data_IF_070793623106
#
_entry.id   IF_070793623106
#
_cell.length_a   1.000
_cell.length_b   1.000
_cell.length_c   1.000
_cell.angle_alpha   90.00
_cell.angle_beta   90.00
_cell.angle_gamma   90.00
#
_symmetry.space_group_name_H-M   'P 1'
#
loop_
_entity.id
_entity.type
_entity.pdbx_description
1 polymer ?
#
# COMPACT_ATOMS: atom_id res chain seq x y z
N UNK A 1 -10.51 22.08 -27.00
CA UNK A 1 -10.28 22.22 -25.57
C UNK A 1 -8.90 21.35 -25.01
N UNK A 2 -8.01 21.82 -24.24
CA UNK A 2 -7.23 20.51 -23.59
C UNK A 2 -8.18 20.04 -22.13
N UNK A 3 -7.58 18.61 -21.60
CA UNK A 3 -7.88 17.93 -20.83
C UNK A 3 -7.88 18.69 -19.57
N UNK A 4 -6.87 18.98 -19.57
CA UNK A 4 -6.21 19.91 -18.56
C UNK A 4 -6.82 21.23 -17.91
N UNK A 5 -7.23 21.55 -19.33
CA UNK A 5 -8.25 23.34 -18.77
C UNK A 5 -9.59 22.45 -18.63
N UNK A 6 -10.03 21.74 -19.17
CA UNK A 6 -11.58 21.41 -18.92
C UNK A 6 -11.89 20.73 -17.54
N UNK A 7 -10.49 20.12 -16.60
CA UNK A 7 -10.45 19.48 -15.43
C UNK A 7 -10.46 21.04 -14.53
N UNK A 8 -9.79 22.07 -14.93
CA UNK A 8 -9.98 23.40 -14.22
C UNK A 8 -11.43 24.05 -13.94
N UNK A 9 -11.41 23.68 -15.16
CA UNK A 9 -13.25 24.29 -15.67
C UNK A 9 -14.64 23.85 -14.56
N UNK A 10 -14.46 22.61 -14.48
CA UNK A 10 -14.96 21.92 -13.92
C UNK A 10 -14.79 22.27 -11.76
N UNK A 11 -13.36 22.01 -12.20
CA UNK A 11 -12.56 22.10 -10.42
C UNK A 11 -13.47 23.83 -9.76
N UNK A 12 -13.48 24.47 -11.00
CA UNK A 12 -13.30 25.53 -10.41
C UNK A 12 -15.59 25.62 -10.26
N UNK A 13 -16.23 25.41 -10.89
CA UNK A 13 -17.30 24.89 -11.22
C UNK A 13 -17.81 24.26 -9.39
N UNK A 14 -17.04 23.17 -9.40
CA UNK A 14 -17.54 22.53 -7.63
C UNK A 14 -17.30 23.57 -6.74
N UNK A 15 -16.21 24.57 -7.04
CA UNK A 15 -15.55 25.22 -5.63
C UNK A 15 -17.19 26.61 -5.70
N UNK A 16 -17.35 26.70 -7.11
CA UNK A 16 -18.76 28.28 -6.92
C UNK A 16 -20.08 27.20 -6.75
N UNK A 17 -19.90 26.19 -6.68
CA UNK A 17 -21.27 25.30 -6.30
C UNK A 17 -21.88 25.03 -4.69
N UNK A 18 -22.62 25.87 -4.18
CA UNK A 18 -22.90 25.38 -2.59
C UNK A 18 -23.66 24.17 -2.22
N UNK A 19 -22.81 23.08 -1.18
CA UNK A 19 -23.28 21.65 -1.34
C UNK A 19 -24.62 22.02 -0.55
N UNK A 20 -25.82 21.49 -0.85
CA UNK A 20 -27.03 20.55 -0.47
C UNK A 20 -27.97 19.46 -0.99
N UNK A 21 -28.86 19.19 -0.58
CA UNK A 21 -29.10 18.00 -1.25
C UNK A 21 -29.53 17.75 -2.42
N UNK A 22 -29.92 19.25 -3.35
CA UNK A 22 -29.95 19.20 -4.74
C UNK A 22 -28.91 18.92 -5.63
N UNK A 23 -28.34 19.84 -4.84
CA UNK A 23 -26.77 20.04 -5.67
C UNK A 23 -25.76 18.83 -5.90
N UNK A 24 -26.31 18.06 -4.58
CA UNK A 24 -25.25 16.78 -4.47
C UNK A 24 -25.12 16.48 -5.32
N UNK A 25 -26.35 15.47 -6.34
CA UNK A 25 -26.32 14.76 -7.34
C UNK A 25 -24.84 15.45 -8.50
N UNK A 26 -25.47 16.76 -8.93
CA UNK A 26 -24.72 17.52 -9.61
C UNK A 26 -23.21 17.22 -9.02
N UNK A 27 -22.69 18.06 -7.96
CA UNK A 27 -21.50 17.50 -7.53
C UNK A 27 -20.91 15.98 -7.44
N UNK A 28 -21.53 15.30 -7.55
CA UNK A 28 -21.16 13.72 -7.99
C UNK A 28 -20.80 13.38 -8.78
N UNK A 29 -21.56 13.62 -9.78
CA UNK A 29 -21.35 13.82 -11.26
C UNK A 29 -19.96 14.86 -12.45
N UNK A 30 -20.09 15.66 -11.54
CA UNK A 30 -18.68 16.77 -11.80
C UNK A 30 -17.75 15.93 -11.54
N UNK A 31 -17.69 15.59 -10.00
CA UNK A 31 -16.67 14.87 -9.61
C UNK A 31 -16.22 13.25 -10.29
N UNK A 32 -17.08 12.76 -10.48
CA UNK A 32 -16.73 11.50 -11.47
C UNK A 32 -16.29 11.87 -13.06
N UNK A 33 -16.92 13.08 -13.26
CA UNK A 33 -16.19 13.37 -14.81
C UNK A 33 -14.76 13.88 -14.84
N UNK A 34 -14.35 14.40 -13.51
CA UNK A 34 -12.95 14.84 -13.04
C UNK A 34 -11.73 13.73 -13.28
N UNK A 35 -12.77 12.68 -12.40
CA UNK A 35 -11.90 11.31 -12.41
C UNK A 35 -12.01 10.61 -13.63
N UNK A 36 -12.81 10.77 -14.73
CA UNK A 36 -12.45 9.94 -15.68
C UNK A 36 -11.25 10.80 -16.60
N UNK A 37 -11.22 12.34 -16.71
CA UNK A 37 -10.90 12.83 -17.52
C UNK A 37 -9.29 12.71 -17.11
N UNK A 38 -8.99 12.72 -15.16
CA UNK A 38 -7.71 12.24 -14.58
C UNK A 38 -7.27 11.08 -15.39
N UNK A 39 -8.19 10.16 -15.03
CA UNK A 39 -7.59 8.99 -16.22
C UNK A 39 -6.85 8.92 -17.56
N UNK A 40 -7.85 9.31 -17.85
CA UNK A 40 -7.54 9.80 -19.97
C UNK A 40 -6.54 10.53 -19.89
N UNK A 41 -5.81 11.32 -19.10
CA UNK A 41 -4.10 12.24 -18.91
C UNK A 41 -3.52 11.10 -18.74
N UNK A 42 -3.98 10.40 -17.76
CA UNK A 42 -2.71 9.06 -17.50
C UNK A 42 -2.81 8.11 -18.40
N UNK A 43 -3.49 7.74 -18.51
CA UNK A 43 -3.69 7.03 -20.15
C UNK A 43 -2.90 7.34 -21.36
N UNK A 44 -3.25 8.86 -21.66
CA UNK A 44 -2.35 9.36 -22.84
C UNK A 44 -0.82 9.78 -22.34
N UNK A 45 -0.15 10.06 -21.16
CA UNK A 45 0.59 10.09 -20.55
C UNK A 45 1.64 8.54 -20.90
N UNK A 46 0.56 7.91 -20.54
CA UNK A 46 1.39 5.93 -20.60
C UNK A 46 1.96 5.84 -21.80
N UNK A 47 1.09 5.84 -22.93
CA UNK A 47 1.30 5.49 -24.19
C UNK A 47 2.41 6.15 -24.93
N UNK A 48 2.66 7.59 -24.65
CA UNK A 48 3.79 8.43 -25.04
C UNK A 48 5.07 8.06 -24.55
N UNK A 49 4.97 7.81 -23.18
CA UNK A 49 6.34 7.36 -22.73
C UNK A 49 6.66 5.52 -22.46
N UNK A 50 6.12 4.92 -23.50
CA UNK A 50 6.27 2.95 -23.39
C UNK A 50 7.98 2.74 -23.82
N UNK A 51 8.90 3.83 -23.60
CA UNK A 51 10.19 3.63 -23.93
C UNK A 51 10.84 3.51 -22.57
N UNK A 52 10.69 4.37 -21.49
CA UNK A 52 11.85 4.91 -20.59
C UNK A 52 11.14 5.16 -19.31
N UNK A 53 11.09 3.96 -18.62
CA UNK A 53 10.28 3.93 -17.22
C UNK A 53 10.74 2.50 -16.69
N UNK A 54 12.15 2.11 -16.16
CA UNK A 54 12.44 1.40 -15.66
C UNK A 54 12.08 1.95 -13.77
N UNK A 55 11.04 1.31 -13.56
CA UNK A 55 10.95 1.76 -11.54
C UNK A 55 11.85 1.07 -10.90
N UNK A 56 12.10 1.18 -10.20
CA UNK A 56 13.00 0.44 -8.94
C UNK A 56 12.54 -1.00 -8.71
N UNK A 57 13.70 -1.70 -8.46
CA UNK A 57 13.45 -3.02 -8.42
C UNK A 57 12.57 -3.44 -7.21
N UNK A 58 11.96 -4.17 -6.60
CA UNK A 58 11.88 -4.77 -5.61
C UNK A 58 12.96 -5.73 -5.16
N UNK A 59 13.67 -5.65 -4.37
CA UNK A 59 15.34 -6.50 -3.75
C UNK A 59 14.28 -7.30 -2.41
N UNK A 60 14.76 -8.55 -1.77
CA UNK A 60 14.13 -8.55 -0.27
C UNK A 60 12.85 -8.96 -0.57
N UNK A 61 12.58 -9.69 0.74
CA UNK A 61 11.30 -9.70 0.98
C UNK A 61 9.89 -8.98 1.00
N UNK A 62 10.54 -7.93 1.26
CA UNK A 62 9.37 -6.17 0.90
C UNK A 62 10.19 -5.43 1.03
N UNK A 63 9.90 -4.16 0.17
CA UNK A 63 9.77 -2.24 -0.35
C UNK A 63 9.19 -2.12 0.81
N UNK A 64 9.64 -1.07 1.78
CA UNK A 64 8.85 -0.14 2.74
C UNK A 64 9.41 1.41 2.47
N UNK A 65 8.75 2.36 2.20
CA UNK A 65 8.99 3.79 1.97
C UNK A 65 8.96 4.57 3.01
N UNK A 66 9.97 5.33 3.34
CA UNK A 66 10.33 6.24 4.51
C UNK A 66 9.47 7.58 3.57
N UNK A 67 8.70 8.49 4.37
CA UNK A 67 7.66 9.22 3.72
C UNK A 67 7.68 10.26 5.30
N UNK A 68 8.07 11.53 4.92
CA UNK A 68 8.02 12.16 5.86
C UNK A 68 8.52 13.80 6.39
N UNK A 69 8.50 14.85 6.64
CA UNK A 69 9.11 16.20 6.46
C UNK A 69 10.30 16.33 6.64
N UNK A 70 11.16 17.29 6.06
CA UNK A 70 12.38 17.93 6.31
C UNK A 70 12.39 17.87 8.01
N UNK A 71 14.10 17.22 8.35
CA UNK A 71 14.45 17.77 9.15
C UNK A 71 13.65 16.46 10.90
N UNK A 72 13.30 15.61 9.96
CA UNK A 72 12.14 14.62 11.47
C UNK A 72 13.14 13.82 11.85
N UNK A 73 14.49 13.59 11.28
CA UNK A 73 15.03 12.07 11.28
C UNK A 73 15.17 10.93 10.40
N UNK A 74 14.79 11.06 9.56
CA UNK A 74 14.53 10.26 8.59
C UNK A 74 15.56 9.38 7.89
N UNK A 75 16.49 10.32 7.59
CA UNK A 75 17.78 9.85 7.26
C UNK A 75 18.80 9.02 8.10
N UNK A 76 18.47 9.86 9.39
CA UNK A 76 18.99 9.20 10.95
C UNK A 76 18.42 7.98 11.08
N UNK A 77 17.35 7.98 11.10
CA UNK A 77 16.69 6.56 11.00
C UNK A 77 16.55 5.40 9.82
N UNK A 78 16.84 5.72 8.87
CA UNK A 78 17.15 5.14 7.60
C UNK A 78 18.96 3.97 8.14
N UNK A 79 19.74 5.21 8.20
CA UNK A 79 20.91 4.97 8.53
C UNK A 79 20.89 3.78 10.11
N UNK A 80 20.53 3.85 10.77
CA UNK A 80 20.74 2.89 11.90
C UNK A 80 19.93 1.76 11.46
N UNK A 81 18.48 1.99 10.93
CA UNK A 81 17.93 0.62 10.67
C UNK A 81 18.59 -0.39 9.33
N UNK A 82 19.25 0.07 8.62
CA UNK A 82 19.82 -0.58 7.40
C UNK A 82 21.33 -0.99 7.39
N UNK A 83 21.97 -0.10 8.95
CA UNK A 83 23.58 -0.74 9.26
C UNK A 83 24.16 -0.04 7.97
N UNK A 84 23.72 0.92 7.02
CA UNK A 84 24.18 0.72 5.52
C UNK A 84 25.37 1.70 5.91
N UNK A 85 26.43 1.73 5.65
CA UNK A 85 27.23 3.31 4.58
C UNK A 85 26.55 3.49 3.27
N UNK A 86 25.50 4.22 3.10
CA UNK A 86 24.87 4.72 2.02
C UNK A 86 25.47 4.62 0.33
N UNK A 87 25.16 3.54 -0.01
CA UNK A 87 25.64 3.63 -1.53
C UNK A 87 24.53 4.54 -2.58
N UNK A 88 25.00 5.51 -2.69
CA UNK A 88 24.35 6.77 -3.62
C UNK A 88 23.71 5.59 -4.78
N UNK A 89 22.60 5.25 -5.31
CA UNK A 89 21.79 5.33 -6.25
C UNK A 89 21.41 5.91 -7.02
N UNK A 90 22.21 6.32 -8.29
CA UNK A 90 22.09 7.43 -9.54
C UNK A 90 21.12 6.69 -10.00
N UNK A 91 19.86 6.75 -10.22
CA UNK A 91 18.97 5.82 -10.92
C UNK A 91 18.30 6.75 -12.64
N UNK A 92 18.79 5.97 -13.16
CA UNK A 92 19.40 7.25 -14.73
C UNK A 92 18.06 7.65 -15.30
N UNK A 93 16.84 7.86 -14.16
CA UNK A 93 16.16 8.81 -14.44
C UNK A 93 15.31 10.15 -13.75
N UNK A 94 15.66 9.79 -12.12
CA UNK A 94 15.46 10.70 -11.40
C UNK A 94 16.46 11.32 -10.81
N UNK A 95 16.12 12.99 -10.69
CA UNK A 95 16.51 14.19 -10.49
C UNK A 95 17.15 14.19 -8.78
N UNK A 96 16.47 13.11 -8.36
CA UNK A 96 16.74 13.16 -6.74
C UNK A 96 16.96 11.72 -6.21
N UNK A 97 17.93 12.28 -5.38
CA UNK A 97 18.39 10.57 -5.15
C UNK A 97 17.49 9.74 -3.75
N UNK A 98 17.65 8.88 -4.60
CA UNK A 98 16.37 7.95 -3.40
C UNK A 98 17.89 6.69 -2.98
N UNK A 99 17.40 6.61 -1.61
CA UNK A 99 18.65 5.95 -1.11
C UNK A 99 18.08 4.52 -0.64
N UNK A 100 18.52 3.34 -1.29
CA UNK A 100 18.05 2.24 -0.97
C UNK A 100 18.40 1.34 0.08
N UNK A 101 18.09 0.72 1.04
CA UNK A 101 19.10 -0.25 2.20
C UNK A 101 18.17 -1.30 2.73
N UNK A 102 19.13 -2.56 3.07
CA UNK A 102 18.45 -3.18 3.53
C UNK A 102 18.47 -3.47 5.24
N UNK A 103 17.40 -3.65 5.76
CA UNK A 103 17.13 -4.18 7.10
C UNK A 103 16.54 -5.67 7.27
N UNK A 104 18.14 -6.20 8.00
CA UNK A 104 17.61 -7.35 8.28
C UNK A 104 16.76 -7.80 9.67
N UNK A 105 15.58 -8.34 9.84
CA UNK A 105 14.89 -8.76 10.81
C UNK A 105 14.64 -10.07 10.88
N UNK A 106 14.37 -10.77 12.10
CA UNK A 106 13.63 -11.90 11.94
C UNK A 106 13.97 -12.68 10.47
N UNK A 107 14.96 -12.99 10.14
CA UNK A 107 15.06 -13.61 8.91
C UNK A 107 14.98 -13.23 7.31
N UNK A 108 14.02 -12.56 7.77
CA UNK A 108 13.47 -11.40 6.50
C UNK A 108 14.48 -10.32 6.03
N UNK A 109 14.56 -10.21 5.26
CA UNK A 109 15.37 -9.08 4.31
C UNK A 109 14.58 -7.92 3.77
N UNK A 110 14.36 -6.98 4.41
CA UNK A 110 13.22 -5.45 4.16
C UNK A 110 14.20 -4.79 3.10
N UNK A 111 13.83 -3.94 2.17
CA UNK A 111 14.87 -3.35 1.48
C UNK A 111 13.70 -1.42 1.94
N UNK A 112 14.47 -0.81 2.59
CA UNK A 112 14.19 0.51 2.52
C UNK A 112 14.53 1.35 2.08
N UNK A 113 13.60 2.15 2.13
CA UNK A 113 13.73 3.38 0.70
C UNK A 113 13.69 4.89 1.23
N UNK A 114 15.16 5.43 1.17
CA UNK A 114 14.70 6.92 1.80
C UNK A 114 14.17 7.69 0.64
N UNK A 115 13.02 8.44 0.83
CA UNK A 115 12.22 9.66 -0.30
C UNK A 115 12.84 10.78 0.12
N UNK A 116 13.77 11.51 -0.47
CA UNK A 116 13.65 13.02 -0.39
C UNK A 116 12.22 13.41 -0.16
N UNK A 117 11.91 14.83 1.01
CA UNK A 117 10.75 15.09 1.11
C UNK A 117 9.50 15.41 0.24
N UNK A 118 8.70 14.41 0.28
CA UNK A 118 7.17 14.57 -0.39
C UNK A 118 6.85 16.13 -0.96
N UNK A 119 7.21 16.32 0.56
CA UNK A 119 6.09 18.12 0.75
C UNK A 119 6.79 19.23 0.12
N UNK A 120 7.81 19.24 0.16
CA UNK A 120 8.89 20.19 -0.68
C UNK A 120 8.52 20.66 -2.42
N UNK A 121 7.78 19.95 -3.18
CA UNK A 121 7.64 19.77 -4.26
C UNK A 121 6.97 19.03 -5.37
N UNK A 122 5.88 18.32 -4.47
CA UNK A 122 4.47 18.18 -5.38
C UNK A 122 3.65 18.78 -5.95
N UNK A 123 3.41 20.13 -4.61
CA UNK A 123 2.29 21.41 -4.95
C UNK A 123 2.50 22.27 -5.96
N UNK A 124 3.91 22.22 -6.18
CA UNK A 124 4.78 23.34 -7.20
C UNK A 124 5.05 22.16 -8.53
N UNK A 125 4.21 22.51 -9.57
CA UNK A 125 4.77 21.90 -11.03
C UNK A 125 5.80 21.68 -11.67
N UNK A 126 7.15 21.90 -11.02
CA UNK A 126 8.10 20.95 -11.23
C UNK A 126 8.28 19.86 -11.00
N UNK A 127 8.32 19.03 -12.02
CA UNK A 127 8.21 17.53 -12.87
C UNK A 127 8.58 16.54 -11.88
N UNK A 128 9.02 16.56 -10.31
CA UNK A 128 9.88 15.57 -10.02
C UNK A 128 9.17 14.71 -9.09
N UNK A 129 8.12 15.25 -8.21
CA UNK A 129 6.91 14.64 -7.61
C UNK A 129 6.42 13.51 -8.02
N UNK A 130 6.32 12.69 -9.54
CA UNK A 130 5.84 11.85 -9.63
C UNK A 130 6.48 10.89 -9.57
N UNK A 131 7.82 10.76 -10.03
CA UNK A 131 8.49 9.60 -9.69
C UNK A 131 9.16 9.17 -8.52
N UNK A 132 8.80 10.34 -7.28
CA UNK A 132 8.96 10.26 -5.71
C UNK A 132 7.77 8.98 -5.52
N UNK A 133 6.44 9.41 -6.18
CA UNK A 133 5.36 9.04 -5.60
C UNK A 133 5.37 8.07 -6.16
N UNK A 134 5.94 7.56 -7.59
CA UNK A 134 5.70 6.14 -8.73
C UNK A 134 6.40 4.86 -7.30
N UNK A 135 7.31 5.34 -6.92
CA UNK A 135 7.87 4.47 -5.85
C UNK A 135 7.38 4.03 -4.58
N UNK A 136 6.74 5.07 -4.06
CA UNK A 136 5.74 4.91 -2.84
C UNK A 136 4.18 4.09 -3.55
N UNK A 137 3.42 4.03 -4.98
CA UNK A 137 3.00 3.10 -5.26
C UNK A 137 3.16 1.73 -5.36
N UNK A 138 4.88 1.30 -5.45
CA UNK A 138 5.14 -0.17 -5.55
C UNK A 138 6.00 -0.44 -4.41
N UNK A 139 5.31 0.77 -3.15
CA UNK A 139 6.11 0.00 -1.86
C UNK A 139 4.74 -1.21 -1.51
N UNK A 140 5.42 -2.08 -0.32
CA UNK A 140 4.40 -3.09 0.31
C UNK A 140 4.17 -2.66 1.73
N UNK A 141 4.95 -1.21 2.19
CA UNK A 141 4.64 -0.76 3.20
C UNK A 141 4.83 1.07 3.11
N UNK A 142 4.15 1.96 3.56
CA UNK A 142 4.88 3.12 3.75
C UNK A 142 4.88 3.42 5.29
N UNK A 143 5.88 3.97 5.61
CA UNK A 143 6.80 4.29 7.24
C UNK A 143 6.33 5.74 7.10
N UNK A 144 5.31 6.31 7.39
CA UNK A 144 5.13 7.80 7.82
C UNK A 144 5.93 8.37 9.02
N UNK A 145 7.24 9.06 8.87
CA UNK A 145 8.09 9.47 9.97
C UNK A 145 7.61 10.96 10.05
N UNK A 146 7.58 11.09 11.37
CA UNK A 146 7.28 12.65 12.03
C UNK A 146 8.23 12.86 13.23
N UNK A 147 8.03 13.60 13.96
CA UNK A 147 8.72 14.02 15.02
C UNK A 147 7.71 14.69 16.30
N UNK A 148 8.26 14.66 17.44
CA UNK A 148 6.63 15.43 18.53
C UNK A 148 6.51 16.87 18.19
N UNK A 149 7.32 17.45 16.70
CA UNK A 149 6.57 18.68 16.70
C UNK A 149 5.88 18.73 15.67
N UNK A 150 5.97 17.93 14.74
CA UNK A 150 5.48 17.97 13.35
C UNK A 150 4.24 17.12 13.14
N UNK A 151 3.56 16.51 14.24
CA UNK A 151 2.35 15.55 13.89
C UNK A 151 1.13 16.49 13.42
N UNK A 152 0.99 17.85 13.54
CA UNK A 152 0.12 18.18 12.61
C UNK A 152 0.52 18.05 11.31
N UNK A 153 1.75 17.82 10.71
CA UNK A 153 1.80 17.18 9.01
C UNK A 153 1.64 16.45 8.73
N UNK A 154 0.62 15.32 9.69
CA UNK A 154 0.22 13.60 9.07
C UNK A 154 -0.96 14.23 7.73
N UNK A 155 -1.69 15.08 8.48
CA UNK A 155 -3.33 15.30 7.24
C UNK A 155 -2.43 15.87 5.83
N UNK A 156 -1.66 16.90 5.97
CA UNK A 156 -0.84 17.05 4.61
C UNK A 156 -0.22 16.38 4.18
N UNK A 157 0.29 15.01 4.40
CA UNK A 157 0.66 13.63 4.23
C UNK A 157 -0.05 13.14 3.39
N UNK A 158 -1.22 12.89 4.08
CA UNK A 158 -1.78 11.28 3.68
C UNK A 158 -2.91 11.92 2.73
N UNK A 159 -3.06 13.87 2.76
CA UNK A 159 -3.76 13.97 1.27
C UNK A 159 -3.22 14.31 0.27
N UNK A 160 -1.83 14.37 0.60
CA UNK A 160 -1.15 14.56 -1.11
C UNK A 160 -0.68 13.22 -1.51
N UNK A 161 -0.43 11.73 -0.53
CA UNK A 161 -0.77 10.95 -1.07
C UNK A 161 -2.15 9.95 -1.58
N UNK A 162 -2.98 10.83 -0.84
CA UNK A 162 -4.23 10.43 -1.49
C UNK A 162 -4.61 10.79 -3.00
N UNK A 163 -3.72 12.12 -3.41
CA UNK A 163 -4.21 12.74 -4.45
C UNK A 163 -3.12 12.33 -5.25
N UNK A 164 -2.01 11.86 -5.17
CA UNK A 164 -1.48 10.80 -6.15
C UNK A 164 -1.86 9.44 -6.75
N UNK A 165 -3.13 8.62 -5.47
CA UNK A 165 -3.75 7.75 -6.11
C UNK A 165 -2.99 6.65 -5.43
N UNK A 166 -2.91 6.78 -4.14
CA UNK A 166 -2.25 6.09 -3.61
C UNK A 166 -3.50 6.09 -1.73
N UNK A 167 -4.13 4.94 -1.45
CA UNK A 167 -4.67 5.27 -0.58
C UNK A 167 -4.44 4.39 0.39
N UNK A 168 -3.99 5.02 1.43
CA UNK A 168 -3.25 4.45 2.83
C UNK A 168 -4.06 3.73 3.79
N UNK A 169 -3.88 2.54 4.21
CA UNK A 169 -4.83 1.88 5.33
C UNK A 169 -6.29 1.47 4.99
N UNK A 170 -6.37 1.57 3.96
CA UNK A 170 -7.82 0.80 2.67
C UNK A 170 -7.52 -0.06 2.21
N UNK A 171 -8.37 -1.06 2.26
CA UNK A 171 -9.19 -1.68 0.97
C UNK A 171 -9.15 -1.86 -0.07
N UNK A 172 -9.22 -2.67 -1.49
CA UNK A 172 -9.70 -2.31 -2.65
C UNK A 172 -11.20 -2.47 -2.10
N UNK A 173 -12.17 -1.63 -3.28
CA UNK A 173 -13.13 -1.67 -3.04
C UNK A 173 -13.95 -3.21 -3.68
N UNK A 174 -14.56 -3.83 -2.86
CA UNK A 174 -14.98 -5.21 -3.32
C UNK A 174 -16.76 -4.66 -4.19
N UNK A 175 -16.18 -4.93 -5.82
CA UNK A 175 -17.28 -4.22 -6.65
C UNK A 175 -16.82 -5.30 -7.84
N UNK A 176 -17.70 -6.23 -8.47
CA UNK A 176 -17.72 -6.78 -9.76
C UNK A 176 -18.47 -5.78 -10.83
N UNK A 177 -17.92 -5.67 -11.73
CA UNK A 177 -18.53 -4.99 -13.00
C UNK A 177 -18.36 -5.95 -13.88
N UNK A 178 -19.31 -6.29 -14.67
CA UNK A 178 -19.98 -7.17 -16.30
C UNK A 178 -20.44 -6.30 -17.06
N UNK A 179 -19.48 -5.95 -18.24
CA UNK A 179 -20.02 -5.37 -19.52
C UNK A 179 -21.10 -5.95 -20.17
N UNK A 180 -21.95 -5.19 -20.73
CA UNK A 180 -23.12 -6.39 -21.42
C UNK A 180 -23.37 -5.65 -22.46
N UNK A 181 -23.96 -6.35 -23.61
CA UNK A 181 -24.72 -5.58 -25.20
C UNK A 181 -25.46 -4.39 -25.08
N UNK A 182 -26.56 -4.87 -24.26
CA UNK A 182 -27.86 -4.12 -23.99
C UNK A 182 -28.83 -4.39 -22.64
N UNK A 183 -29.61 -3.59 -22.26
CA UNK A 183 -30.41 -3.50 -21.24
C UNK A 183 -29.27 -2.39 -20.10
N UNK A 184 -28.73 -1.32 -20.15
CA UNK A 184 -28.54 -0.20 -19.86
C UNK A 184 -27.72 -0.97 -18.01
N UNK A 185 -27.55 0.25 -17.17
CA UNK A 185 -26.65 -0.37 -16.01
C UNK A 185 -27.71 -0.51 -15.13
N UNK A 186 -27.38 -1.61 -14.79
CA UNK A 186 -28.21 -2.33 -13.01
C UNK A 186 -27.13 -2.52 -12.40
N UNK A 187 -27.57 -2.58 -11.27
CA UNK A 187 -26.62 -2.56 -10.05
C UNK A 187 -27.41 -3.02 -8.85
N UNK A 188 -26.54 -4.10 -8.31
CA UNK A 188 -27.46 -4.91 -7.02
C UNK A 188 -26.67 -5.07 -6.15
N UNK A 189 -26.66 -5.26 -4.87
CA UNK A 189 -25.62 -4.90 -3.96
C UNK A 189 -26.42 -5.92 -2.67
N UNK A 190 -25.52 -6.82 -2.07
CA UNK A 190 -25.29 -8.16 -0.86
C UNK A 190 -25.69 -7.40 0.37
N UNK A 191 -25.25 -6.09 0.01
CA UNK A 191 -24.99 -5.32 1.54
C UNK A 191 -26.08 -3.85 1.58
N UNK A 192 -26.95 -3.30 2.54
CA UNK A 192 -27.81 -2.04 2.75
C UNK A 192 -26.09 -0.85 1.93
N UNK A 193 -27.05 -0.35 1.15
CA UNK A 193 -26.02 0.78 0.97
C UNK A 193 -26.40 2.52 1.08
N UNK A 194 -25.34 3.13 1.53
CA UNK A 194 -25.74 4.48 2.52
C UNK A 194 -25.65 5.40 1.16
N UNK A 195 -25.54 4.85 -0.21
CA UNK A 195 -25.80 5.68 -1.59
C UNK A 195 -26.66 5.49 -2.03
N UNK A 196 -27.38 6.34 -2.77
CA UNK A 196 -28.65 5.84 -3.78
C UNK A 196 -28.17 5.48 -4.92
N UNK A 197 -29.13 4.24 -5.62
CA UNK A 197 -28.70 3.60 -6.65
C UNK A 197 -28.65 4.64 -7.66
N UNK A 198 -29.40 5.57 -7.62
CA UNK A 198 -29.21 6.44 -9.26
C UNK A 198 -27.69 7.56 -9.52
N UNK A 199 -27.64 7.36 -8.02
CA UNK A 199 -26.24 8.04 -7.46
C UNK A 199 -24.98 7.34 -8.21
N UNK A 200 -25.05 5.63 -7.67
CA UNK A 200 -24.25 5.03 -8.58
C UNK A 200 -24.41 4.85 -9.75
N UNK A 201 -25.40 4.65 -10.63
CA UNK A 201 -25.70 4.66 -11.95
C UNK A 201 -24.88 6.22 -12.83
N UNK A 202 -24.98 7.00 -11.85
CA UNK A 202 -24.43 8.31 -12.51
C UNK A 202 -23.47 8.01 -12.86
N UNK A 203 -22.24 7.64 -11.18
CA UNK A 203 -21.07 7.98 -11.51
C UNK A 203 -20.48 6.45 -12.41
N UNK A 204 -20.92 5.54 -12.52
CA UNK A 204 -20.60 4.49 -13.93
C UNK A 204 -20.75 5.20 -14.93
N UNK A 205 -22.13 5.80 -14.88
CA UNK A 205 -22.30 6.25 -16.44
C UNK A 205 -20.99 7.26 -17.16
N UNK A 206 -20.59 8.35 -16.17
CA UNK A 206 -19.31 9.34 -16.59
C UNK A 206 -17.93 8.44 -16.95
N UNK A 207 -17.83 7.25 -16.19
CA UNK A 207 -16.21 6.64 -16.39
C UNK A 207 -16.88 5.64 -17.79
N UNK A 208 -18.20 6.01 -18.79
CA UNK A 208 -18.05 5.41 -19.94
C UNK A 208 -18.70 3.88 -20.55
N UNK A 209 -19.48 3.88 -18.73
CA UNK A 209 -20.44 2.18 -19.06
C UNK A 209 -21.59 2.98 -19.60
N UNK A 210 -21.75 2.18 -20.51
CA UNK A 210 -23.39 2.15 -20.85
C UNK A 210 -24.53 0.67 -20.97
N UNK A 211 -23.51 0.30 -20.59
CA UNK A 211 -24.49 -1.43 -20.31
C UNK A 211 -23.77 -2.40 -19.61
N UNK A 212 -24.30 -2.32 -18.35
CA UNK A 212 -23.43 -3.42 -17.38
C UNK A 212 -24.22 -3.41 -16.10
N UNK A 213 -23.86 -5.34 -15.76
CA UNK A 213 -24.34 -5.12 -14.36
C UNK A 213 -22.90 -4.88 -13.70
N UNK A 214 -23.69 -4.11 -11.99
CA UNK A 214 -22.20 -3.90 -11.18
C UNK A 214 -22.92 -4.38 -10.13
N UNK A 215 -22.22 -5.47 -9.22
CA UNK A 215 -22.65 -6.01 -8.27
C UNK A 215 -21.70 -5.11 -6.97
N UNK A 216 -22.17 -4.76 -5.86
CA UNK A 216 -21.62 -4.26 -4.96
C UNK A 216 -21.57 -5.18 -3.64
N UNK A 217 -20.70 -5.30 -2.96
CA UNK A 217 -20.46 -6.20 -1.45
C UNK A 217 -20.03 -5.98 -0.63
N UNK A 218 -19.69 -4.65 -0.27
CA UNK A 218 -19.53 -3.56 0.91
C UNK A 218 -20.38 -2.17 0.64
N UNK A 219 -20.60 -1.79 2.15
CA UNK A 219 -21.02 -0.08 1.83
C UNK A 219 -20.02 0.63 1.44
N UNK A 220 -20.33 1.83 0.64
CA UNK A 220 -18.94 2.34 0.17
C UNK A 220 -19.59 4.24 -0.28
N UNK A 221 -18.64 5.04 -0.26
CA UNK A 221 -18.61 6.06 -0.34
C UNK A 221 -18.02 5.96 -1.96
N UNK A 222 -19.23 7.66 -2.50
CA UNK A 222 -18.74 7.71 -3.97
C UNK A 222 -17.66 7.93 -4.09
N UNK A 223 -16.79 8.08 -3.45
CA UNK A 223 -15.13 8.46 -3.74
C UNK A 223 -14.82 7.06 -3.58
N UNK A 224 -14.78 5.79 -3.14
CA UNK A 224 -14.63 4.98 -3.41
C UNK A 224 -14.75 3.82 -4.71
N UNK A 225 -15.90 4.42 -5.01
CA UNK A 225 -16.64 3.93 -6.45
C UNK A 225 -15.74 4.42 -7.16
N UNK A 226 -15.98 5.95 -7.64
CA UNK A 226 -14.85 6.29 -8.40
C UNK A 226 -13.57 5.94 -8.34
N UNK A 227 -12.68 5.54 -7.59
CA UNK A 227 -11.47 5.36 -7.46
C UNK A 227 -11.31 3.62 -7.48
N UNK A 228 -12.29 2.87 -7.80
CA UNK A 228 -12.25 1.39 -8.04
C UNK A 228 -12.63 1.77 -10.18
N UNK A 229 -13.28 2.26 -10.03
CA UNK A 229 -13.64 2.78 -11.59
C UNK A 229 -12.62 2.98 -12.47
N UNK A 230 -11.65 4.25 -11.61
CA UNK A 230 -10.16 4.57 -12.46
C UNK A 230 -9.62 3.59 -12.71
N UNK A 231 -9.22 2.74 -11.28
CA UNK A 231 -8.45 1.27 -11.97
C UNK A 231 -6.82 1.81 -11.88
N UNK A 232 -6.84 2.97 -11.51
CA UNK A 232 -5.34 3.48 -11.08
C UNK A 232 -5.01 3.63 -9.69
N UNK A 233 -5.73 3.07 -8.71
CA UNK A 233 -5.22 3.39 -7.28
C UNK A 233 -4.20 2.27 -7.27
N UNK A 234 -3.47 2.80 -6.02
CA UNK A 234 -2.85 1.68 -5.40
C UNK A 234 -2.98 1.69 -4.15
N UNK A 235 -3.60 0.56 -2.90
CA UNK A 235 -3.26 0.27 -1.64
C UNK A 235 -2.42 -0.24 -0.76
N UNK A 236 -2.00 1.09 0.15
CA UNK A 236 -0.47 0.13 0.70
C UNK A 236 -1.39 0.65 2.22
N UNK A 237 -0.78 -0.21 2.83
CA UNK A 237 -0.77 -0.11 4.02
C UNK A 237 0.79 0.83 4.41
N UNK A 238 0.21 1.88 5.73
CA UNK A 238 1.29 2.62 6.44
C UNK A 238 1.27 2.21 8.09
N UNK A 239 2.28 2.58 8.39
CA UNK A 239 2.59 2.79 9.65
C UNK A 239 3.26 4.01 10.50
N UNK A 240 2.86 4.92 11.22
CA UNK A 240 3.00 5.88 11.49
C UNK A 240 4.06 5.77 12.75
N UNK A 241 5.49 6.45 12.88
CA UNK A 241 6.60 6.94 13.57
C UNK A 241 6.69 8.05 13.73
N UNK A 242 6.25 8.11 15.72
CA UNK A 242 7.25 9.44 16.05
C UNK A 242 8.36 9.80 16.53
N UNK A 243 9.52 10.14 15.95
CA UNK A 243 10.67 9.87 16.27
C UNK A 243 10.33 11.89 17.42
N UNK A 244 12.49 11.60 17.87
CA UNK A 244 12.47 12.81 18.84
C UNK A 244 11.37 12.65 20.39
N UNK A 245 11.49 11.41 20.83
CA UNK A 245 10.62 11.82 22.17
C UNK A 245 11.65 12.08 23.20
N UNK A 246 12.66 12.25 22.97
CA UNK A 246 13.56 13.02 23.96
C UNK A 246 13.73 14.21 23.91
N UNK A 247 12.86 15.05 23.34
CA UNK A 247 12.56 16.66 23.47
C UNK A 247 11.18 16.71 23.85
N UNK A 248 10.76 15.75 23.97
CA UNK A 248 9.01 15.73 24.48
C UNK A 248 8.51 15.75 26.47
N UNK A 249 8.08 16.10 26.99
CA UNK A 249 7.73 15.50 28.71
C UNK A 249 6.96 14.68 28.57
N UNK A 250 6.13 14.30 29.54
CA UNK A 250 5.20 13.11 29.42
C UNK A 250 4.02 13.70 29.37
N UNK A 251 3.83 14.95 29.35
CA UNK A 251 2.42 15.96 29.46
C UNK A 251 2.18 15.99 27.83
N UNK A 252 2.81 16.13 27.09
CA UNK A 252 3.22 16.33 25.61
C UNK A 252 3.22 15.15 24.90
N UNK A 253 3.90 14.03 25.06
CA UNK A 253 3.48 12.91 24.53
C UNK A 253 2.48 11.90 24.93
N UNK A 254 1.73 12.36 26.18
CA UNK A 254 -0.24 12.37 26.13
C UNK A 254 -0.81 12.94 25.49
N UNK A 255 -0.78 14.00 25.19
CA UNK A 255 -1.19 14.88 24.18
C UNK A 255 -1.70 14.23 22.67
N UNK A 256 -0.04 14.22 22.31
CA UNK A 256 0.50 13.45 20.77
C UNK A 256 -0.31 11.86 20.90
N UNK A 257 -0.28 11.50 21.76
CA UNK A 257 -0.83 9.93 22.13
C UNK A 257 -2.15 10.43 21.62
N UNK A 258 -3.25 11.01 22.34
CA UNK A 258 -4.79 11.47 22.42
C UNK A 258 -4.92 11.61 20.91
N UNK A 259 -4.09 12.58 20.45
CA UNK A 259 -3.82 13.21 18.72
C UNK A 259 -4.20 11.77 18.05
N UNK A 260 -3.08 11.54 18.28
CA UNK A 260 -3.16 10.02 17.11
C UNK A 260 -3.21 8.50 17.23
N UNK A 261 -4.18 8.70 18.20
CA UNK A 261 -4.88 7.75 18.95
C UNK A 261 -4.95 6.55 17.74
N UNK A 262 -5.96 7.01 16.74
CA UNK A 262 -6.42 6.07 15.74
C UNK A 262 -4.94 5.49 14.64
N UNK A 263 -3.94 6.00 14.83
CA UNK A 263 -2.82 5.34 14.05
C UNK A 263 -1.94 4.35 14.48
N UNK A 264 -2.00 4.52 16.14
CA UNK A 264 -1.30 3.68 17.13
C UNK A 264 0.36 3.70 17.16
N UNK A 265 0.57 4.79 17.09
CA UNK A 265 2.26 4.99 16.47
C UNK A 265 3.19 4.51 17.15
N UNK A 266 4.28 4.17 16.55
CA UNK A 266 5.66 3.93 17.18
C UNK A 266 6.35 5.08 17.62
N UNK A 267 6.66 5.70 18.43
CA UNK A 267 7.39 6.18 19.42
C UNK A 267 8.31 5.91 19.96
N UNK A 268 9.79 6.84 18.83
CA UNK A 268 10.84 6.26 19.49
C UNK A 268 11.99 7.34 19.35
N UNK A 269 13.07 7.22 19.88
CA UNK A 269 14.29 8.41 19.92
C UNK A 269 15.19 7.43 18.86
N UNK A 270 15.74 7.87 17.12
CA UNK A 270 16.46 7.48 16.65
C UNK A 270 17.75 7.63 17.38
N UNK A 271 18.10 8.95 18.07
CA UNK A 271 19.04 9.68 18.70
C UNK A 271 19.89 8.42 19.97
N UNK A 272 18.80 8.22 20.72
CA UNK A 272 19.04 7.11 22.20
C UNK A 272 18.85 5.70 21.68
N UNK A 273 18.38 5.46 20.29
CA UNK A 273 17.99 4.23 20.20
C UNK A 273 16.68 3.32 20.83
N UNK A 274 16.37 4.31 21.66
CA UNK A 274 14.85 3.73 21.88
C UNK A 274 13.79 3.42 21.10
N UNK A 275 13.10 2.27 21.54
CA UNK A 275 12.34 1.51 21.05
C UNK A 275 12.61 1.11 19.35
N UNK A 276 13.63 1.06 19.23
CA UNK A 276 13.99 0.63 17.76
C UNK A 276 13.93 -0.62 17.13
N UNK A 277 13.93 -1.57 18.60
CA UNK A 277 13.72 -2.97 17.82
C UNK A 277 11.80 -3.46 18.20
N UNK A 278 11.29 -2.48 18.95
CA UNK A 278 9.75 -2.79 18.49
C UNK A 278 9.46 -1.76 17.16
N UNK A 279 10.37 -0.78 16.96
CA UNK A 279 10.39 -0.62 15.32
C UNK A 279 10.39 -1.71 14.41
N UNK A 280 11.57 -2.69 14.29
CA UNK A 280 11.50 -3.76 13.05
C UNK A 280 10.51 -4.49 13.32
N UNK A 281 10.04 -4.74 14.41
CA UNK A 281 8.91 -5.51 14.53
C UNK A 281 7.54 -5.53 13.55
N UNK A 282 7.14 -4.12 14.17
CA UNK A 282 6.15 -3.24 13.74
C UNK A 282 6.10 -3.27 11.50
N UNK A 283 7.32 -2.96 11.77
CA UNK A 283 7.75 -2.96 10.03
C UNK A 283 7.36 -4.12 9.81
N UNK A 284 8.12 -5.78 9.86
CA UNK A 284 7.99 -6.79 10.08
C UNK A 284 6.31 -7.37 9.51
N UNK A 285 5.48 -6.97 10.67
CA UNK A 285 4.23 -7.66 10.66
C UNK A 285 3.47 -6.60 9.69
N UNK A 286 3.39 -5.17 9.67
CA UNK A 286 2.76 -4.49 8.88
C UNK A 286 3.38 -4.73 7.03
N UNK A 287 4.44 -5.40 7.19
CA UNK A 287 4.86 -5.55 5.76
C UNK A 287 4.39 -6.63 5.32
N UNK A 288 3.20 -7.41 6.28
CA UNK A 288 2.38 -8.46 5.81
C UNK A 288 3.47 -9.46 5.46
N UNK A 289 4.40 -10.25 6.28
CA UNK A 289 5.25 -10.61 5.83
C UNK A 289 5.04 -11.97 7.37
N UNK A 290 5.37 -13.34 6.98
CA UNK A 290 5.13 -14.29 8.00
C UNK A 290 6.64 -15.48 7.57
N UNK A 291 6.76 -15.92 8.20
CA UNK A 291 8.06 -16.95 8.49
C UNK A 291 7.53 -18.41 8.48
N UNK A 292 8.10 -19.26 7.44
CA UNK A 292 7.81 -20.54 7.12
C UNK A 292 9.06 -21.84 7.46
N UNK A 293 8.72 -22.52 8.50
CA UNK A 293 10.32 -23.77 9.03
C UNK A 293 10.00 -24.48 8.42
N UNK A 294 10.74 -25.24 7.00
CA UNK A 294 11.38 -26.25 6.32
C UNK A 294 11.86 -27.31 7.49
N UNK A 295 10.89 -28.38 7.31
CA UNK A 295 11.19 -29.61 8.14
C UNK A 295 11.78 -30.58 7.02
N UNK A 296 13.27 -30.60 7.03
CA UNK A 296 13.50 -31.68 5.90
C UNK A 296 12.78 -33.54 6.33
N UNK A 297 13.51 -34.59 5.01
CA UNK A 297 12.70 -35.95 5.81
C UNK A 297 13.51 -36.58 6.71
N UNK A 298 15.49 -35.65 7.00
CA UNK A 298 16.00 -36.57 7.87
C UNK A 298 16.81 -35.21 8.27
N UNK A 299 16.98 -35.01 9.35
CA UNK A 299 17.54 -33.42 10.24
C UNK A 299 17.08 -32.81 11.30
N UNK A 300 17.40 -31.81 12.12
CA UNK A 300 16.79 -31.22 12.62
C UNK A 300 16.00 -30.04 11.77
N UNK A 301 15.04 -29.10 12.56
CA UNK A 301 14.26 -28.06 11.51
C UNK A 301 15.54 -26.77 11.87
N UNK A 302 15.81 -25.90 11.29
CA UNK A 302 16.95 -24.94 10.96
C UNK A 302 15.46 -23.98 11.26
N UNK A 303 15.81 -23.14 12.18
CA UNK A 303 15.18 -22.36 12.69
C UNK A 303 15.57 -20.61 12.68
N UNK A 304 17.25 -20.48 12.40
CA UNK A 304 17.74 -19.23 11.75
C UNK A 304 17.55 -18.68 10.33
N UNK A 305 17.02 -20.00 9.53
CA UNK A 305 17.24 -19.50 8.29
C UNK A 305 15.26 -19.65 7.87
N UNK A 306 14.85 -19.23 8.12
CA UNK A 306 12.90 -19.30 7.56
C UNK A 306 12.74 -18.89 6.64
N UNK A 307 12.01 -19.45 5.46
CA UNK A 307 11.53 -19.28 4.69
C UNK A 307 10.69 -17.82 4.75
N UNK A 308 11.06 -16.88 4.18
CA UNK A 308 9.85 -15.42 4.26
C UNK A 308 8.96 -15.45 3.19
N UNK A 309 7.26 -15.06 3.02
CA UNK A 309 6.53 -15.32 2.50
C UNK A 309 5.36 -13.78 2.97
N UNK A 310 4.38 -13.69 2.08
CA UNK A 310 3.29 -13.31 2.62
C UNK A 310 2.24 -13.58 3.27
N UNK A 311 1.93 -12.85 3.89
CA UNK A 311 0.40 -13.44 4.24
C UNK A 311 -0.50 -13.73 4.12
N UNK A 312 -0.86 -14.87 4.05
CA UNK A 312 -2.16 -15.39 3.04
C UNK A 312 -1.61 -16.12 1.70
N UNK A 313 -0.57 -16.07 1.78
CA UNK A 313 0.46 -17.07 0.55
C UNK A 313 0.16 -18.77 1.16
N UNK A 314 0.34 -20.18 0.28
CA UNK A 314 -0.44 -21.19 0.32
C UNK A 314 0.90 -22.06 0.89
N UNK A 315 0.35 -23.46 0.70
CA UNK A 315 2.05 -24.33 0.65
C UNK A 315 2.18 -24.25 -0.88
N UNK A 316 1.33 -23.91 -2.10
CA UNK A 316 2.06 -23.86 -3.11
C UNK A 316 3.04 -23.20 -3.25
N UNK A 317 2.99 -21.60 -2.77
CA UNK A 317 3.68 -20.63 -2.67
C UNK A 317 5.11 -20.93 -2.12
N UNK A 318 5.40 -21.89 -0.74
CA UNK A 318 6.23 -22.40 -0.39
C UNK A 318 6.64 -23.37 -1.33
N UNK A 319 6.14 -23.73 -2.23
CA UNK A 319 6.40 -25.19 -3.15
C UNK A 319 7.47 -23.96 -4.43
N UNK A 320 6.85 -23.16 -4.71
CA UNK A 320 7.34 -21.95 -5.97
C UNK A 320 8.52 -21.23 -5.54
N UNK A 321 8.63 -21.17 -4.20
CA UNK A 321 9.77 -20.24 -3.81
C UNK A 321 10.96 -21.41 -3.82
N UNK A 322 11.00 -22.42 -3.58
CA UNK A 322 12.31 -23.66 -3.48
C UNK A 322 12.42 -24.09 -4.92
N UNK A 323 11.69 -24.02 -5.78
CA UNK A 323 11.87 -24.52 -7.05
C UNK A 323 10.28 -25.08 -7.59
N UNK A 324 10.24 -24.55 -9.00
CA UNK A 324 8.73 -25.07 -10.07
C UNK A 324 8.43 -26.49 -9.89
N UNK A 325 9.71 -27.22 -9.71
CA UNK A 325 9.15 -28.68 -9.98
C UNK A 325 8.33 -29.46 -8.80
N UNK A 326 8.97 -28.38 -7.48
CA UNK A 326 7.82 -29.19 -6.49
C UNK A 326 6.40 -28.72 -6.79
N UNK A 327 5.94 -28.05 -6.90
CA UNK A 327 4.60 -28.14 -7.26
C UNK A 327 4.26 -29.05 -8.41
N UNK A 328 4.82 -29.57 -9.79
CA UNK A 328 4.59 -31.01 -10.23
C UNK A 328 4.35 -31.98 -9.30
N UNK A 329 5.96 -32.57 -8.71
CA UNK A 329 5.87 -33.40 -8.29
C UNK A 329 5.16 -33.37 -6.98
N UNK A 330 4.28 -32.87 -6.28
CA UNK A 330 3.91 -32.37 -4.84
C UNK A 330 2.54 -33.74 -4.49
N UNK A 331 3.01 -34.40 -3.47
CA UNK A 331 2.23 -35.37 -3.13
C UNK A 331 1.24 -34.75 -2.20
N UNK A 332 2.00 -34.20 -0.94
CA UNK A 332 0.73 -33.80 0.42
C UNK A 332 2.07 -32.93 0.90
N UNK A 333 1.75 -32.06 1.93
CA UNK A 333 2.09 -31.64 3.02
C UNK A 333 2.08 -31.86 4.23
N UNK A 334 2.84 -31.54 5.24
CA UNK A 334 2.72 -32.25 6.43
C UNK A 334 2.85 -30.78 7.29
N UNK A 335 1.84 -29.99 8.19
CA UNK A 335 2.21 -28.59 8.63
C UNK A 335 1.92 -28.98 9.97
N UNK A 336 2.61 -28.28 10.78
CA UNK A 336 3.03 -28.23 12.55
C UNK A 336 2.68 -26.43 12.60
N UNK A 337 1.74 -26.28 13.30
CA UNK A 337 1.52 -24.64 14.04
C UNK A 337 0.34 -24.41 13.98
N UNK A 338 -0.15 -23.04 13.79
CA UNK A 338 -1.51 -22.43 13.98
C UNK A 338 -2.27 -22.35 12.83
N UNK A 339 -1.96 -22.89 11.55
CA UNK A 339 -2.92 -23.01 10.27
C UNK A 339 -3.51 -24.13 9.87
N UNK A 340 -2.70 -25.54 11.25
CA UNK A 340 -4.17 -26.65 11.37
C UNK A 340 -4.21 -27.01 12.61
N UNK A 341 -5.02 -27.94 12.40
CA UNK A 341 -6.10 -27.90 14.11
C UNK A 341 -5.19 -29.29 14.59
N UNK A 342 -4.33 -30.18 14.00
CA UNK A 342 -3.69 -31.09 14.76
C UNK A 342 -1.90 -31.02 14.24
N UNK A 343 -1.16 -31.05 14.75
CA UNK A 343 0.12 -30.93 14.55
C UNK A 343 0.23 -32.19 13.60
N UNK A 344 1.05 -31.99 11.90
CA UNK A 344 1.44 -33.05 11.44
C UNK A 344 0.43 -33.38 10.60
N UNK A 345 -0.70 -32.39 10.39
CA UNK A 345 -1.68 -32.54 9.29
C UNK A 345 -1.53 -32.38 8.08
N UNK A 346 -2.29 -33.43 7.48
CA UNK A 346 -2.17 -33.54 5.72
C UNK A 346 -3.06 -32.50 5.25
N UNK A 347 -2.28 -31.70 4.50
CA UNK A 347 -2.99 -30.66 3.83
C UNK A 347 -2.29 -30.46 2.13
N UNK A 348 -3.13 -29.71 1.48
CA UNK A 348 -2.86 -29.35 0.32
C UNK A 348 -2.15 -28.41 -0.24
N UNK A 349 -1.79 -28.27 -1.54
CA UNK A 349 -1.42 -26.77 -2.56
C UNK A 349 -2.34 -25.68 -1.82
N UNK A 350 -3.45 -25.38 -1.85
CA UNK A 350 -4.09 -24.59 -1.94
C UNK A 350 -4.27 -24.09 0.11
N UNK A 351 -3.62 -24.56 0.97
CA UNK A 351 -3.85 -24.66 2.31
C UNK A 351 -3.21 -23.55 2.85
N UNK A 352 -3.64 -22.58 3.20
CA UNK A 352 -3.09 -21.04 3.92
C UNK A 352 -2.02 -21.18 5.44
N UNK A 353 -0.93 -20.84 4.91
CA UNK A 353 -0.20 -21.12 6.15
C UNK A 353 -0.14 -19.92 7.07
N UNK A 354 0.32 -19.71 8.00
CA UNK A 354 0.32 -18.74 9.39
C UNK A 354 1.61 -18.68 9.69
N UNK A 355 2.14 -17.92 10.24
CA UNK A 355 3.84 -17.31 10.52
C UNK A 355 4.16 -18.09 11.57
N UNK A 356 4.95 -18.56 11.53
CA UNK A 356 5.78 -19.70 12.34
C UNK A 356 5.16 -20.99 12.20
N UNK A 357 4.59 -21.44 11.24
CA UNK A 357 4.23 -22.67 10.79
C UNK A 357 5.50 -23.56 10.45
N UNK A 358 5.83 -24.77 10.66
CA UNK A 358 6.73 -25.65 10.19
C UNK A 358 6.09 -26.32 8.82
N UNK A 359 6.73 -26.69 7.79
CA UNK A 359 6.34 -27.22 7.07
C UNK A 359 7.30 -28.21 6.04
N UNK A 360 6.67 -29.38 6.46
CA UNK A 360 7.42 -30.89 5.66
C UNK A 360 6.45 -31.02 4.11
N UNK A 361 7.62 -31.05 3.22
CA UNK A 361 6.84 -31.74 1.81
C UNK A 361 7.29 -32.80 1.06
N UNK A 362 6.37 -33.04 0.64
CA UNK A 362 6.48 -35.02 0.59
C UNK A 362 5.71 -34.48 -1.19
N UNK A 363 6.91 -35.34 -1.87
CA UNK A 363 7.09 -35.32 -3.09
C UNK A 363 7.23 -36.66 -4.01
N UNK A 364 6.44 -36.84 -4.87
CA UNK A 364 6.16 -38.03 -5.61
C UNK A 364 7.37 -38.13 -6.35
N UNK A 365 8.51 -39.77 -6.14
CA UNK A 365 9.76 -39.60 -6.85
C UNK A 365 9.61 -39.57 -8.08
#
# INVERSE_FOLDING_TARGET
>A
MDIEQRIKELEEEIKRTQYNKATEKHILRLKARIAYLKKELEEKKKKQKAQRAKGIKKSGDAMVSLIGPPSVGKSMLFNILTNAKSTVADYAFTTLEIHPGILKHKGAEIQLLDMPGLIEGASYGKGNGKEILSVARNSDLIMLVLDVYTVDYLEVILNELHNFGIRVNEKEPNISIKKKDRGGINVASTVPLSMDIESIKAIVREFGFVNADVLIKEDLNAERLMDFLSGNRTYVPAILVVNKIDLADEEFLREIKGKLHSWSPVFISAKYRTNLEKLKDEIFKASGLMRIYLKPQSGKIDYDAPLILKKGSTVEDVCKSLHRDFVRKFRYAMVWGKSVKFPGQHVGLEHKLMDEDIVRLVIRR
#
